data_IF_169517854266
#
_entry.id   IF_169517854266
#
_cell.length_a   1.000
_cell.length_b   1.000
_cell.length_c   1.000
_cell.angle_alpha   90.00
_cell.angle_beta   90.00
_cell.angle_gamma   90.00
#
_symmetry.space_group_name_H-M   'P 1'
#
loop_
_entity.id
_entity.type
_entity.pdbx_description
1 polymer ?
#
# COMPACT_ATOMS: atom_id res chain seq x y z
N UNK A 1 -33.41 5.34 -14.62
CA UNK A 1 -31.88 5.65 -14.78
C UNK A 1 -30.97 4.52 -14.69
N UNK A 2 -30.78 4.07 -16.16
CA UNK A 2 -29.88 3.24 -15.89
C UNK A 2 -28.87 2.96 -15.27
N UNK A 3 -28.08 2.43 -14.29
CA UNK A 3 -26.78 2.96 -14.12
C UNK A 3 -25.99 1.29 -14.61
N UNK A 4 -25.45 1.81 -15.67
CA UNK A 4 -23.99 0.55 -16.27
C UNK A 4 -23.19 0.22 -15.24
N UNK A 5 -23.43 -1.49 -15.07
CA UNK A 5 -22.46 -1.75 -13.98
C UNK A 5 -21.73 -2.25 -14.97
N UNK A 6 -20.84 -1.87 -15.56
CA UNK A 6 -19.67 -2.19 -16.06
C UNK A 6 -18.22 -1.52 -15.96
N UNK A 7 -17.48 -2.19 -14.77
CA UNK A 7 -15.95 -1.83 -14.43
C UNK A 7 -15.86 -0.18 -13.98
N UNK A 8 -16.36 0.42 -12.32
CA UNK A 8 -16.00 1.13 -11.19
C UNK A 8 -15.39 0.83 -10.22
N UNK A 9 -14.24 1.78 -10.34
CA UNK A 9 -13.38 2.07 -9.25
C UNK A 9 -13.86 2.95 -8.09
N UNK A 10 -13.55 2.66 -7.13
CA UNK A 10 -13.89 3.28 -5.86
C UNK A 10 -13.58 5.01 -5.21
N UNK A 11 -14.21 6.08 -5.72
CA UNK A 11 -13.73 7.16 -5.81
C UNK A 11 -12.80 7.43 -4.01
N UNK A 12 -13.66 6.66 -3.24
CA UNK A 12 -13.17 7.08 -1.77
C UNK A 12 -11.62 6.19 -1.58
N UNK A 13 -11.77 4.98 -2.37
CA UNK A 13 -10.99 4.28 -2.00
C UNK A 13 -9.44 5.09 -2.66
N UNK A 14 -9.47 5.97 -3.76
CA UNK A 14 -8.80 6.09 -4.23
C UNK A 14 -7.92 7.18 -4.04
N UNK A 15 -8.98 7.88 -3.03
CA UNK A 15 -8.17 9.24 -2.09
C UNK A 15 -7.18 8.36 -1.26
N UNK A 16 -7.41 7.38 -0.86
CA UNK A 16 -6.44 6.81 0.15
C UNK A 16 -5.24 6.76 0.18
N UNK A 17 -4.24 7.30 1.19
CA UNK A 17 -2.87 7.77 0.65
C UNK A 17 -2.06 6.28 0.41
N UNK A 18 -2.37 5.60 0.95
CA UNK A 18 -1.85 4.24 -0.24
C UNK A 18 -1.93 3.98 -1.48
N UNK A 19 -2.86 4.52 -1.86
CA UNK A 19 -3.89 4.27 -3.43
C UNK A 19 -3.37 5.54 -3.85
N UNK A 20 -3.04 6.39 -3.42
CA UNK A 20 -2.41 8.26 -4.06
C UNK A 20 -0.91 7.63 -4.30
N UNK A 21 -0.21 7.07 -3.43
CA UNK A 21 1.24 6.33 -3.36
C UNK A 21 1.28 5.85 -5.04
N UNK A 22 0.48 4.74 -5.05
CA UNK A 22 0.48 3.42 -6.20
C UNK A 22 0.47 4.48 -7.32
N UNK A 23 -1.09 5.23 -7.28
CA UNK A 23 -1.45 6.05 -8.85
C UNK A 23 0.12 6.82 -9.39
N UNK A 24 0.77 7.86 -7.84
CA UNK A 24 1.67 8.77 -8.45
C UNK A 24 2.57 7.84 -8.99
N UNK A 25 3.23 6.51 -8.52
CA UNK A 25 4.57 5.72 -9.19
C UNK A 25 3.69 5.10 -10.48
N UNK A 26 2.64 4.60 -11.09
CA UNK A 26 2.49 3.88 -11.87
C UNK A 26 2.72 5.43 -12.83
N UNK A 27 1.90 7.12 -12.60
CA UNK A 27 2.13 8.17 -13.11
C UNK A 27 3.95 8.40 -13.82
N UNK A 28 4.34 7.77 -12.65
CA UNK A 28 5.80 8.32 -12.82
C UNK A 28 7.21 7.39 -13.60
N UNK A 29 5.94 6.20 -13.52
CA UNK A 29 6.64 4.92 -14.49
C UNK A 29 6.56 5.19 -15.94
N UNK A 30 4.96 5.58 -16.64
CA UNK A 30 4.93 6.25 -17.69
C UNK A 30 6.13 5.95 -19.04
N UNK A 31 6.69 6.28 -18.87
CA UNK A 31 8.16 6.20 -19.90
C UNK A 31 8.96 5.70 -20.34
N UNK A 32 9.09 4.66 -19.03
CA UNK A 32 8.79 2.86 -19.12
C UNK A 32 7.94 2.16 -19.65
N UNK A 33 7.06 2.05 -19.46
CA UNK A 33 5.53 1.52 -19.76
C UNK A 33 5.60 1.99 -21.39
N UNK A 34 5.21 3.21 -22.00
CA UNK A 34 5.51 3.47 -23.23
C UNK A 34 6.33 2.99 -24.00
N UNK A 35 7.51 2.48 -23.30
CA UNK A 35 8.75 2.12 -24.13
C UNK A 35 9.21 0.80 -24.23
N UNK A 36 8.84 0.25 -22.68
CA UNK A 36 8.53 -1.15 -23.13
C UNK A 36 8.23 -1.93 -21.98
N UNK A 37 6.77 -2.27 -22.16
CA UNK A 37 5.63 -2.65 -22.07
C UNK A 37 5.19 -2.35 -20.58
N UNK A 38 3.72 -2.95 -20.00
CA UNK A 38 3.60 -3.48 -19.13
C UNK A 38 4.41 -3.88 -17.44
N UNK A 39 4.96 -4.34 -18.22
CA UNK A 39 6.04 -5.50 -17.21
C UNK A 39 7.04 -4.30 -16.79
N UNK A 40 7.98 -3.90 -17.29
CA UNK A 40 8.99 -3.01 -16.88
C UNK A 40 8.34 -1.75 -16.70
N UNK A 41 6.99 -1.43 -16.70
CA UNK A 41 6.58 0.01 -16.40
C UNK A 41 6.12 -0.07 -14.89
N UNK A 42 5.13 -1.61 -14.52
CA UNK A 42 5.19 -2.40 -13.37
C UNK A 42 6.29 -2.14 -11.97
N UNK A 43 7.63 -2.60 -13.01
CA UNK A 43 8.81 -3.02 -11.99
C UNK A 43 9.22 -1.58 -11.67
N UNK A 44 9.02 -0.34 -12.70
CA UNK A 44 9.51 0.64 -12.34
C UNK A 44 8.81 1.41 -11.27
N UNK A 45 7.05 0.95 -11.12
CA UNK A 45 6.20 1.65 -10.40
C UNK A 45 6.24 0.97 -9.20
N UNK A 46 6.35 -0.46 -8.79
CA UNK A 46 6.49 -0.95 -7.57
C UNK A 46 8.03 -0.11 -6.38
N UNK A 47 8.70 -0.37 -7.78
CA UNK A 47 10.46 0.58 -6.91
C UNK A 47 10.16 1.68 -6.55
N UNK A 48 9.66 2.59 -6.97
CA UNK A 48 9.44 4.15 -6.80
C UNK A 48 8.28 4.00 -5.50
N UNK A 49 7.45 3.40 -5.59
CA UNK A 49 6.75 3.39 -4.95
C UNK A 49 7.18 2.99 -3.19
N UNK A 50 8.17 1.50 -3.19
CA UNK A 50 8.79 0.88 -2.55
C UNK A 50 9.90 2.09 -1.76
N UNK A 51 10.56 3.06 -2.95
CA UNK A 51 11.85 3.69 -2.13
C UNK A 51 11.18 5.17 -1.64
N UNK A 52 9.80 5.40 -2.04
CA UNK A 52 9.02 6.56 -1.32
C UNK A 52 8.61 6.37 0.46
N UNK A 53 8.22 4.58 0.13
CA UNK A 53 8.11 4.39 1.53
C UNK A 53 8.94 3.77 2.80
N UNK A 54 10.34 4.12 1.80
CA UNK A 54 11.78 3.53 2.78
C UNK A 54 11.99 5.16 3.49
N UNK A 55 11.67 5.81 2.43
CA UNK A 55 12.08 7.92 2.86
C UNK A 55 11.16 8.17 3.82
N UNK A 56 9.90 7.73 4.08
CA UNK A 56 9.04 7.75 4.76
C UNK A 56 9.14 7.09 6.19
N UNK A 57 9.84 5.86 6.03
CA UNK A 57 10.01 5.29 7.09
C UNK A 57 11.47 5.69 8.02
N UNK A 58 12.18 6.45 7.17
CA UNK A 58 13.46 7.10 7.84
C UNK A 58 13.37 8.46 7.96
N UNK A 59 12.14 8.96 7.66
CA UNK A 59 12.16 10.47 7.81
C UNK A 59 11.89 10.93 9.49
N UNK A 60 12.91 11.92 9.77
CA UNK A 60 12.70 12.51 11.53
C UNK A 60 11.78 13.29 11.34
N UNK A 61 10.31 12.76 12.09
CA UNK A 61 9.14 13.83 12.26
C UNK A 61 9.05 13.99 13.62
N UNK A 62 8.25 15.53 13.51
CA UNK A 62 8.19 15.86 15.13
C UNK A 62 7.20 14.92 15.71
N UNK A 63 6.93 14.97 17.01
CA UNK A 63 6.59 14.19 17.64
C UNK A 63 4.98 13.83 17.46
N UNK A 64 4.11 14.92 17.01
CA UNK A 64 2.80 15.06 16.44
C UNK A 64 2.67 14.20 15.08
N UNK A 65 3.67 13.98 14.51
CA UNK A 65 3.61 12.86 13.18
C UNK A 65 3.94 11.32 13.50
N UNK A 66 3.54 10.40 12.66
CA UNK A 66 4.32 9.08 13.13
C UNK A 66 3.45 8.59 11.57
N UNK A 67 4.35 8.46 10.55
CA UNK A 67 4.03 7.94 9.08
C UNK A 67 3.54 6.11 9.22
N UNK A 68 3.69 5.48 10.55
CA UNK A 68 3.53 4.39 10.57
C UNK A 68 1.83 4.07 10.56
N UNK A 69 1.26 5.70 11.17
CA UNK A 69 -0.16 5.56 10.60
C UNK A 69 -0.95 5.96 9.79
N UNK A 70 -0.04 5.89 8.97
CA UNK A 70 -0.68 6.81 7.58
C UNK A 70 -0.13 5.19 6.74
N UNK A 71 0.82 4.56 6.87
CA UNK A 71 0.66 3.42 6.07
C UNK A 71 1.72 2.02 6.39
N UNK A 72 0.83 0.94 6.15
CA UNK A 72 1.77 -0.58 6.86
C UNK A 72 2.35 -0.91 6.68
N UNK A 73 3.07 -0.67 5.25
CA UNK A 73 4.65 -0.57 4.92
C UNK A 73 5.59 0.14 5.62
N UNK A 74 5.36 1.26 6.35
CA UNK A 74 6.51 2.21 7.23
C UNK A 74 6.32 1.25 8.07
N UNK A 75 5.08 0.57 8.67
CA UNK A 75 5.33 -0.17 9.80
C UNK A 75 5.98 -1.62 10.09
N UNK A 76 6.03 -1.84 8.75
CA UNK A 76 6.73 -3.37 8.05
C UNK A 76 8.16 -2.75 8.13
N UNK A 77 8.34 -1.91 7.26
CA UNK A 77 9.79 -1.48 6.94
C UNK A 77 10.76 -0.79 8.97
N UNK A 78 10.17 -0.19 9.37
CA UNK A 78 10.38 0.18 10.89
C UNK A 78 10.80 -1.37 11.73
N UNK A 79 10.07 -2.20 11.61
CA UNK A 79 9.76 -3.02 12.21
C UNK A 79 10.62 -4.85 12.09
N UNK A 80 11.11 -4.52 10.61
CA UNK A 80 12.52 -5.00 10.23
C UNK A 80 11.39 -5.97 9.43
N UNK A 81 10.11 -6.21 9.15
CA UNK A 81 9.62 -7.02 8.37
C UNK A 81 10.53 -7.65 7.69
N UNK A 82 10.17 -9.25 7.38
CA UNK A 82 10.83 -9.90 6.38
C UNK A 82 10.18 -9.32 4.85
N UNK A 83 11.39 -9.52 3.62
CA UNK A 83 11.60 -9.15 2.71
C UNK A 83 10.23 -9.50 2.08
N UNK A 84 9.92 -11.10 2.22
CA UNK A 84 8.44 -11.55 1.29
C UNK A 84 7.59 -10.89 1.76
N UNK A 85 6.96 -10.20 3.09
CA UNK A 85 6.46 -10.15 3.45
C UNK A 85 5.97 -8.74 3.03
N UNK A 86 6.63 -7.52 2.79
CA UNK A 86 6.61 -6.28 2.32
C UNK A 86 6.63 -6.57 0.52
N UNK A 87 7.20 -7.54 0.11
CA UNK A 87 7.12 -7.76 -1.35
C UNK A 87 5.41 -8.42 -1.72
N UNK A 88 5.02 -9.46 -0.95
CA UNK A 88 3.74 -10.07 -1.35
C UNK A 88 2.62 -8.61 -0.77
N UNK A 89 2.81 -7.71 0.23
CA UNK A 89 1.84 -7.01 0.20
C UNK A 89 2.04 -5.57 -0.35
N UNK A 90 3.27 -5.13 -1.11
CA UNK A 90 3.30 -4.31 -2.04
C UNK A 90 2.69 -5.18 -3.52
N UNK A 91 2.83 -5.90 -3.58
CA UNK A 91 2.02 -6.36 -4.66
C UNK A 91 0.14 -6.60 -4.56
N UNK A 92 0.05 -6.79 -3.20
CA UNK A 92 -1.55 -6.09 -3.04
C UNK A 92 -2.06 -5.29 -3.30
N UNK A 93 -0.96 -4.66 -3.12
CA UNK A 93 -1.38 -3.10 -2.96
C UNK A 93 -1.51 -2.80 -4.61
N UNK A 94 -0.67 -3.31 -5.54
CA UNK A 94 -0.30 -3.04 -6.64
C UNK A 94 -1.82 -3.68 -7.93
N UNK A 95 -2.12 -4.72 -7.04
CA UNK A 95 -2.91 -5.75 -7.74
C UNK A 95 -4.68 -5.35 -7.27
N UNK A 96 -4.40 -4.46 -6.27
CA UNK A 96 -5.63 -3.60 -6.08
C UNK A 96 -7.28 -3.45 -7.18
N UNK A 97 -8.28 -3.92 -7.83
CA UNK A 97 -9.15 -3.80 -8.50
C UNK A 97 -9.66 -2.24 -8.59
N UNK A 98 -9.17 -1.54 -7.62
CA UNK A 98 -9.84 0.52 -7.88
C UNK A 98 -8.55 0.60 -8.50
N UNK A 99 -7.73 -0.01 -9.28
CA UNK A 99 -6.51 0.46 -10.13
C UNK A 99 -7.10 0.44 -11.38
N UNK A 100 -8.14 -0.44 -11.78
CA UNK A 100 -8.55 -0.66 -13.00
C UNK A 100 -9.48 0.74 -13.22
N UNK A 101 -8.88 2.10 -13.01
CA UNK A 101 -9.56 3.49 -13.41
C UNK A 101 -9.17 3.88 -15.13
N UNK A 102 -7.83 3.66 -15.68
CA UNK A 102 -7.39 3.72 -16.75
C UNK A 102 -6.34 2.34 -16.98
N UNK A 103 -6.56 2.60 -18.56
CA UNK A 103 -5.76 1.15 -19.32
C UNK A 103 -4.48 0.49 -18.48
N UNK A 104 -3.53 1.54 -18.38
CA UNK A 104 -2.38 1.81 -18.27
C UNK A 104 -2.09 0.55 -16.58
N UNK A 105 -2.84 1.59 -15.47
CA UNK A 105 -3.12 1.16 -14.11
C UNK A 105 -3.93 -0.65 -14.23
N UNK A 106 -4.73 -0.26 -15.09
CA UNK A 106 -5.56 -1.89 -15.23
C UNK A 106 -4.48 -2.74 -15.19
N UNK A 107 -3.81 -2.59 -16.79
CA UNK A 107 -2.67 -3.55 -17.26
C UNK A 107 -1.25 -3.68 -16.16
N UNK A 108 -0.46 -2.43 -15.59
CA UNK A 108 0.15 -2.64 -14.48
C UNK A 108 -0.47 -3.36 -13.32
N UNK A 109 -1.76 -3.28 -12.93
CA UNK A 109 -2.52 -4.30 -11.66
C UNK A 109 -2.83 -6.12 -12.43
N UNK A 110 -2.94 -5.99 -13.68
CA UNK A 110 -2.98 -7.38 -14.16
C UNK A 110 -1.32 -7.98 -13.96
N UNK A 111 -0.40 -7.10 -14.38
CA UNK A 111 1.15 -7.44 -14.01
C UNK A 111 0.99 -8.29 -12.60
N UNK A 112 0.73 -7.11 -11.44
CA UNK A 112 0.89 -7.45 -10.43
C UNK A 112 0.16 -8.66 -9.76
N UNK A 113 -1.00 -8.93 -10.22
CA UNK A 113 -2.06 -9.85 -9.92
C UNK A 113 -1.16 -10.94 -10.47
N UNK A 114 -0.94 -11.03 -11.60
CA UNK A 114 -0.11 -12.31 -12.03
C UNK A 114 1.48 -12.68 -11.30
N UNK A 115 1.86 -12.00 -11.00
CA UNK A 115 2.96 -12.40 -10.08
C UNK A 115 2.30 -12.50 -8.45
N UNK A 116 1.56 -12.40 -8.38
CA UNK A 116 1.00 -12.66 -7.02
C UNK A 116 0.56 -14.74 -6.75
N UNK A 117 0.00 -14.29 -8.29
CA UNK A 117 -0.49 -16.05 -8.48
C UNK A 117 0.38 -17.28 -8.42
N UNK A 118 2.02 -16.27 -8.61
CA UNK A 118 3.13 -16.99 -8.85
C UNK A 118 3.92 -17.24 -7.81
N UNK A 119 3.81 -16.79 -6.56
CA UNK A 119 4.08 -16.84 -5.27
C UNK A 119 3.96 -18.03 -4.76
N UNK A 120 4.99 -18.98 -4.58
CA UNK A 120 4.77 -20.38 -4.37
C UNK A 120 4.40 -20.59 -2.82
N UNK A 121 3.51 -21.24 -2.42
CA UNK A 121 3.17 -21.13 -0.91
C UNK A 121 4.40 -21.63 0.32
N UNK A 122 5.72 -22.12 -0.10
CA UNK A 122 6.54 -22.17 0.31
C UNK A 122 7.49 -20.97 0.42
N UNK A 123 6.99 -19.98 -0.28
CA UNK A 123 7.94 -18.41 0.02
C UNK A 123 7.13 -17.54 0.56
N UNK A 124 6.07 -17.62 0.94
CA UNK A 124 5.66 -17.00 1.91
C UNK A 124 4.56 -17.95 2.78
N UNK A 125 5.70 -17.73 4.13
CA UNK A 125 4.35 -18.40 5.40
C UNK A 125 3.26 -17.51 5.41
N UNK A 126 1.65 -18.19 5.19
CA UNK A 126 0.74 -17.58 4.98
C UNK A 126 -0.01 -16.89 6.40
N UNK A 127 0.22 -17.50 8.08
CA UNK A 127 0.31 -17.35 8.81
C UNK A 127 1.48 -16.28 9.53
N UNK A 128 2.59 -16.30 9.00
CA UNK A 128 3.84 -15.53 9.51
C UNK A 128 2.90 -13.96 8.20
N UNK A 129 2.55 -14.17 7.51
CA UNK A 129 1.66 -12.87 6.79
C UNK A 129 0.89 -12.39 7.33
N UNK A 130 -0.44 -13.05 8.06
CA UNK A 130 -1.38 -12.31 8.67
C UNK A 130 -1.15 -11.90 10.16
N UNK A 131 0.01 -12.86 10.60
CA UNK A 131 0.32 -11.95 11.84
C UNK A 131 0.84 -10.74 11.91
N UNK A 132 1.48 -10.31 10.81
CA UNK A 132 2.54 -9.11 10.46
C UNK A 132 1.67 -7.82 10.69
N UNK A 133 0.22 -8.48 9.69
CA UNK A 133 -1.48 -7.63 9.40
C UNK A 133 -1.91 -7.60 10.61
N UNK A 134 -2.01 -8.56 11.37
CA UNK A 134 -2.59 -8.03 12.66
C UNK A 134 -1.69 -7.20 13.69
N UNK A 135 -0.92 -7.57 13.72
CA UNK A 135 0.07 -6.97 14.52
C UNK A 135 0.35 -5.22 14.45
N UNK A 136 -0.03 -5.14 12.83
CA UNK A 136 -0.28 -3.62 12.43
C UNK A 136 -1.86 -2.90 12.62
N UNK A 137 -2.68 -3.91 12.59
CA UNK A 137 -4.11 -3.85 13.25
C UNK A 137 -3.82 -2.60 14.77
N UNK A 138 -3.33 -3.84 15.34
CA UNK A 138 -3.43 -4.09 17.24
C UNK A 138 -2.11 -2.65 17.32
N UNK A 139 -1.39 -2.52 16.42
CA UNK A 139 -0.81 -0.81 16.76
C UNK A 139 -1.73 0.37 16.37
N UNK A 140 -2.48 0.20 15.40
CA UNK A 140 -4.06 1.49 15.09
C UNK A 140 -5.06 1.38 16.42
N UNK A 141 -5.09 0.18 16.56
CA UNK A 141 -5.98 0.22 17.75
C UNK A 141 -5.70 0.97 18.78
N UNK A 142 -4.44 0.10 19.54
CA UNK A 142 -3.62 0.91 20.48
C UNK A 142 -3.62 2.30 20.04
N UNK A 143 -3.09 3.11 19.48
CA UNK A 143 -3.18 4.31 18.98
C UNK A 143 -4.23 5.15 19.45
N UNK A 144 -5.02 4.31 18.94
CA UNK A 144 -6.72 4.79 18.74
C UNK A 144 -7.35 4.88 20.48
N UNK A 145 -6.87 4.22 20.96
CA UNK A 145 -7.23 3.98 22.20
C UNK A 145 -6.31 5.29 22.99
N UNK A 146 -4.75 5.21 23.13
CA UNK A 146 -4.66 6.27 23.50
C UNK A 146 -4.64 7.93 23.10
N UNK A 147 -5.13 7.94 22.20
CA UNK A 147 -5.83 9.51 21.48
C UNK A 147 -6.75 9.48 22.65
N UNK A 148 -8.21 8.62 22.30
CA UNK A 148 -8.96 9.05 22.99
C UNK A 148 -9.12 9.30 24.68
N UNK A 149 -7.94 8.30 25.04
CA UNK A 149 -7.90 8.51 26.39
C UNK A 149 -7.62 9.94 27.10
N UNK A 150 -6.23 10.54 25.96
CA UNK A 150 -5.42 11.73 25.98
C UNK A 150 -6.87 12.69 25.89
N UNK A 151 -7.45 12.90 24.53
CA UNK A 151 -8.22 13.81 24.84
C UNK A 151 -9.45 14.16 25.64
N UNK A 152 -10.10 12.76 26.14
CA UNK A 152 -10.69 12.80 27.55
C UNK A 152 -10.25 13.33 28.48
N UNK A 153 -8.88 13.32 28.98
CA UNK A 153 -8.46 13.81 29.90
C UNK A 153 -7.91 15.53 29.71
N UNK A 154 -7.60 15.48 28.66
CA UNK A 154 -7.60 17.13 28.84
C UNK A 154 -9.10 17.71 28.38
N UNK A 155 -10.27 17.38 28.14
CA UNK A 155 -11.81 17.99 28.23
C UNK A 155 -11.85 17.91 29.76
N UNK A 156 -11.27 17.42 30.67
CA UNK A 156 -11.84 16.80 32.27
C UNK A 156 -10.57 18.81 32.80
N UNK A 157 -10.06 19.08 32.00
CA UNK A 157 -9.62 20.35 32.23
C UNK A 157 -10.50 21.42 31.73
#
# INVERSE_FOLDING_TARGET
>A
MIKSKEGGYDDEIMMTPNMQGIIMAIGKSRNVYDRCGPEAGFFKAIKLEYSRLVKLAQEDTPPETDYRLHHVMVYFIQNQAPKKIIEKTLLEQFGDRNLSFDERSHNIMKVAQAKLEMIKPEEVNLEEYEEWHQDYKKFRETTMYLIIGLENFQRER
#
